data_IF_678571460653
#
_entry.id   IF_678571460653
#
_cell.length_a   1.000
_cell.length_b   1.000
_cell.length_c   1.000
_cell.angle_alpha   90.00
_cell.angle_beta   90.00
_cell.angle_gamma   90.00
#
_symmetry.space_group_name_H-M   'P 1'
#
loop_
_entity.id
_entity.type
_entity.pdbx_description
1 polymer ?
#
# COMPACT_ATOMS: atom_id res chain seq x y z
N UNK A 1 -39.53 65.43 12.69
CA UNK A 1 -38.86 65.39 11.68
C UNK A 1 -37.49 65.54 12.23
N UNK A 2 -37.30 66.85 12.47
CA UNK A 2 -36.28 67.62 12.48
C UNK A 2 -35.30 66.78 14.28
N UNK A 3 -36.22 66.52 15.07
CA UNK A 3 -36.04 65.89 16.71
C UNK A 3 -35.08 64.47 16.72
N UNK A 4 -35.62 63.67 15.15
CA UNK A 4 -35.12 62.24 15.00
C UNK A 4 -33.94 62.37 14.37
N UNK A 5 -33.59 63.92 13.32
CA UNK A 5 -32.16 63.98 12.87
C UNK A 5 -31.07 63.93 14.26
N UNK A 6 -31.55 64.83 14.96
CA UNK A 6 -30.60 65.19 16.48
C UNK A 6 -30.42 64.24 17.19
N UNK A 7 -31.43 62.96 17.45
CA UNK A 7 -31.43 61.78 17.95
C UNK A 7 -30.05 61.37 17.50
N UNK A 8 -30.01 61.19 16.03
CA UNK A 8 -28.90 59.80 15.42
C UNK A 8 -27.12 60.57 15.53
N UNK A 9 -27.18 62.34 15.62
CA UNK A 9 -26.00 62.57 15.41
C UNK A 9 -25.35 62.43 17.19
N UNK A 10 -26.03 61.87 18.41
CA UNK A 10 -25.39 61.68 19.90
C UNK A 10 -25.08 60.15 20.15
N UNK A 11 -25.79 59.38 19.01
CA UNK A 11 -24.98 58.11 19.35
C UNK A 11 -23.87 58.10 18.79
N UNK A 12 -23.26 58.21 18.13
CA UNK A 12 -22.01 58.30 17.58
C UNK A 12 -22.12 57.13 16.58
N UNK A 13 -23.27 57.03 15.94
CA UNK A 13 -23.32 55.97 14.92
C UNK A 13 -23.05 56.06 13.49
N UNK A 14 -21.48 56.52 13.30
CA UNK A 14 -21.13 56.93 12.15
C UNK A 14 -21.97 55.51 10.84
N UNK A 15 -22.22 56.16 10.11
CA UNK A 15 -22.49 55.34 9.31
C UNK A 15 -21.76 54.53 8.35
N UNK A 16 -22.32 53.21 8.91
CA UNK A 16 -21.58 51.69 8.68
C UNK A 16 -20.41 52.07 7.29
N UNK A 17 -19.44 51.99 7.20
CA UNK A 17 -18.70 52.18 6.24
C UNK A 17 -18.46 51.30 5.33
N UNK A 18 -19.24 51.12 4.45
CA UNK A 18 -19.76 49.58 3.74
C UNK A 18 -18.04 49.27 3.24
N UNK A 19 -17.57 49.96 2.83
CA UNK A 19 -16.12 50.06 2.06
C UNK A 19 -15.68 49.28 2.49
N UNK A 20 -15.39 49.03 3.76
CA UNK A 20 -14.64 48.35 4.90
C UNK A 20 -15.17 47.04 4.56
N UNK A 21 -16.46 46.50 4.55
CA UNK A 21 -16.83 45.07 3.87
C UNK A 21 -16.82 44.74 2.84
N UNK A 22 -16.67 45.44 1.88
CA UNK A 22 -16.03 44.82 0.34
C UNK A 22 -15.05 45.15 0.66
N UNK A 23 -14.20 45.33 1.41
CA UNK A 23 -12.74 45.41 1.29
C UNK A 23 -12.49 43.64 2.19
N UNK A 24 -12.93 43.41 2.85
CA UNK A 24 -12.92 42.57 3.57
C UNK A 24 -13.12 41.22 3.22
N UNK A 25 -14.62 41.09 2.23
CA UNK A 25 -15.03 40.40 1.51
C UNK A 25 -13.79 39.86 0.56
N UNK A 26 -13.70 41.09 -0.16
CA UNK A 26 -12.97 40.71 -1.17
C UNK A 26 -11.42 40.04 -0.69
N UNK A 27 -10.71 40.55 0.63
CA UNK A 27 -9.75 39.99 0.60
C UNK A 27 -9.83 38.17 1.04
N UNK A 28 -11.39 37.92 1.65
CA UNK A 28 -11.42 36.55 2.14
C UNK A 28 -11.70 36.07 0.50
N UNK A 29 -11.97 36.17 -0.17
CA UNK A 29 -12.27 35.73 -1.45
C UNK A 29 -10.76 35.94 -2.24
N UNK A 30 -9.69 36.26 -2.13
CA UNK A 30 -8.82 35.92 -3.12
C UNK A 30 -7.61 35.47 -2.01
N UNK A 31 -7.86 35.08 -0.76
CA UNK A 31 -7.48 33.81 0.36
C UNK A 31 -8.06 32.69 -0.04
N UNK A 32 -9.16 32.64 -0.54
CA UNK A 32 -9.61 31.69 -1.14
C UNK A 32 -9.52 30.95 -2.10
N UNK A 33 -8.89 31.45 -2.97
CA UNK A 33 -8.85 31.53 -4.62
C UNK A 33 -7.24 30.99 -4.57
N UNK A 34 -6.11 31.62 -3.35
CA UNK A 34 -5.07 31.21 -3.69
C UNK A 34 -5.00 29.72 -3.07
N UNK A 35 -5.56 29.53 -1.75
CA UNK A 35 -5.85 28.30 -0.92
C UNK A 35 -6.08 27.08 -2.19
N UNK A 36 -7.12 27.18 -3.01
CA UNK A 36 -7.47 26.41 -4.00
C UNK A 36 -6.33 26.22 -4.87
N UNK A 37 -5.82 27.04 -5.69
CA UNK A 37 -4.17 27.05 -6.15
C UNK A 37 -3.42 26.34 -5.60
N UNK A 38 -2.98 26.80 -4.71
CA UNK A 38 -2.26 26.08 -3.28
C UNK A 38 -2.42 24.38 -4.21
N UNK A 39 -3.67 24.00 -3.17
CA UNK A 39 -3.95 22.61 -3.30
C UNK A 39 -3.94 21.99 -4.97
N UNK A 40 -4.22 22.71 -5.18
CA UNK A 40 -4.06 22.06 -6.98
C UNK A 40 -2.76 21.91 -7.37
N UNK A 41 -2.13 22.90 -7.16
CA UNK A 41 -0.18 22.53 -7.24
C UNK A 41 0.48 21.26 -6.63
N UNK A 42 -0.35 20.88 -4.94
CA UNK A 42 0.23 19.96 -4.40
C UNK A 42 -0.50 18.52 -4.88
N UNK A 43 -1.59 18.81 -5.04
CA UNK A 43 -2.19 17.45 -5.93
C UNK A 43 -1.20 17.34 -6.86
N UNK A 44 -1.47 17.56 -7.94
CA UNK A 44 -0.15 17.70 -9.18
C UNK A 44 1.01 17.33 -8.92
N UNK A 45 1.72 17.53 -8.29
CA UNK A 45 3.44 17.75 -7.80
C UNK A 45 3.18 15.97 -7.10
N UNK A 46 2.18 15.89 -6.29
CA UNK A 46 2.12 14.70 -5.89
C UNK A 46 2.38 13.18 -6.88
N UNK A 47 1.22 13.23 -7.70
CA UNK A 47 0.69 12.62 -9.10
C UNK A 47 2.14 12.71 -9.62
N UNK A 48 3.19 13.90 -10.25
CA UNK A 48 4.36 13.93 -10.75
C UNK A 48 5.10 13.00 -9.53
N UNK A 49 5.31 13.01 -8.49
CA UNK A 49 6.10 12.29 -7.22
C UNK A 49 5.77 10.86 -7.54
N UNK A 50 4.64 10.38 -7.68
CA UNK A 50 4.24 9.13 -7.79
C UNK A 50 4.64 8.36 -9.26
N UNK A 51 4.76 8.74 -10.03
CA UNK A 51 5.00 8.19 -11.20
C UNK A 51 6.40 8.59 -11.59
N UNK A 52 7.32 9.49 -11.25
CA UNK A 52 8.90 9.34 -10.83
C UNK A 52 9.28 7.91 -10.39
N UNK A 53 8.79 7.93 -8.72
CA UNK A 53 9.07 7.13 -8.06
C UNK A 53 8.66 5.21 -8.55
N UNK A 54 7.38 5.38 -9.48
CA UNK A 54 7.04 4.29 -10.12
C UNK A 54 8.10 3.74 -11.26
N UNK A 55 8.88 4.87 -11.89
CA UNK A 55 9.48 4.66 -12.77
C UNK A 55 11.25 3.91 -12.67
N UNK A 56 11.15 4.99 -11.41
CA UNK A 56 12.73 4.38 -10.41
C UNK A 56 12.58 3.18 -10.51
N UNK A 57 11.31 2.53 -9.65
CA UNK A 57 10.99 1.03 -9.00
C UNK A 57 11.49 -0.11 -10.51
N UNK A 58 10.91 0.32 -11.44
CA UNK A 58 10.80 0.03 -12.89
C UNK A 58 12.15 -0.63 -13.19
N UNK A 59 13.12 1.02 -13.14
CA UNK A 59 15.09 0.97 -13.43
C UNK A 59 15.48 -0.50 -12.76
N UNK A 60 14.97 -0.23 -11.15
CA UNK A 60 15.91 -1.15 -10.42
C UNK A 60 15.02 -2.76 -10.51
N UNK A 61 14.04 -2.94 -10.70
CA UNK A 61 13.25 -4.30 -11.22
C UNK A 61 13.74 -4.48 -12.84
N UNK A 62 14.08 -4.00 -13.82
CA UNK A 62 14.79 -4.46 -15.05
C UNK A 62 16.40 -4.59 -14.35
N UNK A 63 17.07 -4.03 -13.46
CA UNK A 63 18.33 -4.32 -13.44
C UNK A 63 18.20 -5.48 -12.71
N UNK A 64 17.44 -5.78 -11.16
CA UNK A 64 17.64 -7.47 -11.15
C UNK A 64 16.79 -8.65 -11.78
N UNK A 65 16.45 -8.06 -12.56
CA UNK A 65 16.02 -9.56 -13.83
C UNK A 65 16.87 -9.49 -14.66
N UNK A 66 18.46 -8.67 -14.91
CA UNK A 66 19.28 -8.82 -15.56
C UNK A 66 19.26 -8.26 -16.64
N UNK A 67 18.40 -6.85 -16.69
CA UNK A 67 18.70 -6.54 -18.35
C UNK A 67 19.73 -5.65 -18.14
N UNK A 68 20.22 -5.24 -19.60
CA UNK A 68 21.61 -4.51 -20.03
C UNK A 68 20.66 -2.54 -19.98
N UNK A 69 21.54 -1.59 -19.54
CA UNK A 69 21.19 -0.04 -19.96
C UNK A 69 19.76 -0.68 -20.99
N UNK A 70 20.55 -0.81 -21.71
CA UNK A 70 19.99 -0.01 -23.63
C UNK A 70 18.83 -0.89 -23.60
N UNK A 71 18.75 -2.26 -22.94
CA UNK A 71 17.23 -3.20 -23.12
C UNK A 71 16.73 -2.11 -22.10
N UNK A 72 16.80 -1.62 -20.99
CA UNK A 72 15.88 -0.86 -20.13
C UNK A 72 15.21 0.04 -20.38
N UNK A 73 16.14 0.95 -21.72
CA UNK A 73 15.69 1.93 -22.43
C UNK A 73 14.74 1.64 -23.66
N UNK A 74 14.74 0.59 -24.54
CA UNK A 74 13.51 0.16 -25.28
C UNK A 74 12.78 -0.25 -24.40
N UNK A 75 12.32 -0.98 -23.44
CA UNK A 75 11.05 -1.30 -22.58
C UNK A 75 10.83 -0.09 -21.74
N UNK A 76 11.54 0.86 -21.23
CA UNK A 76 10.54 2.09 -21.02
C UNK A 76 9.92 3.02 -22.44
N UNK A 77 10.86 2.59 -23.50
CA UNK A 77 10.15 3.03 -24.86
C UNK A 77 8.11 2.16 -24.55
N UNK A 78 8.65 1.12 -25.07
CA UNK A 78 7.82 0.08 -25.16
C UNK A 78 6.87 0.61 -23.84
N UNK A 79 7.26 0.56 -22.82
CA UNK A 79 6.05 1.20 -21.49
C UNK A 79 5.57 2.55 -21.73
N UNK A 80 6.61 3.63 -22.56
CA UNK A 80 5.26 4.71 -22.14
C UNK A 80 4.71 4.48 -23.73
N UNK A 81 4.87 3.52 -24.69
CA UNK A 81 3.88 3.98 -26.29
C UNK A 81 2.77 2.73 -25.90
N UNK A 82 2.79 1.96 -25.17
CA UNK A 82 1.91 1.38 -24.56
C UNK A 82 0.66 2.14 -23.02
N UNK A 83 1.36 3.26 -23.61
CA UNK A 83 0.32 4.14 -22.20
C UNK A 83 0.20 3.14 -20.66
N UNK A 84 1.13 2.85 -20.15
CA UNK A 84 1.02 2.10 -19.01
C UNK A 84 1.59 2.75 -17.82
N UNK A 85 0.08 2.52 -17.06
CA UNK A 85 0.12 3.46 -15.91
C UNK A 85 0.85 2.81 -14.63
N UNK A 86 0.80 1.60 -14.57
CA UNK A 86 2.08 1.56 -13.68
C UNK A 86 2.94 0.56 -14.51
N UNK A 87 4.14 1.32 -14.82
CA UNK A 87 5.09 0.31 -15.93
C UNK A 87 6.05 -0.94 -15.02
N UNK A 88 6.09 -0.68 -13.85
CA UNK A 88 6.52 -2.23 -12.66
C UNK A 88 5.77 -2.89 -13.25
N UNK A 89 4.49 -3.39 -13.83
CA UNK A 89 3.63 -4.60 -13.78
C UNK A 89 4.28 -5.43 -15.00
N UNK A 90 4.83 -4.49 -16.56
CA UNK A 90 4.97 -5.21 -17.54
C UNK A 90 6.49 -6.43 -17.34
N UNK A 91 7.15 -5.91 -16.07
CA UNK A 91 7.70 -7.02 -16.04
C UNK A 91 7.14 -7.99 -14.99
N UNK A 92 6.33 -7.88 -14.44
CA UNK A 92 5.63 -8.95 -13.57
C UNK A 92 5.24 -10.20 -14.17
N UNK A 93 4.42 -10.02 -15.74
CA UNK A 93 4.31 -11.21 -16.48
C UNK A 93 4.48 -10.86 -17.76
N UNK A 94 4.79 -11.91 -18.89
CA UNK A 94 5.08 -12.15 -19.68
C UNK A 94 3.97 -12.08 -20.78
N UNK A 95 2.47 -12.25 -20.42
CA UNK A 95 1.37 -11.81 -21.03
C UNK A 95 1.22 -10.22 -20.65
N UNK A 96 1.07 -9.37 -19.93
CA UNK A 96 1.55 -8.02 -19.84
C UNK A 96 2.80 -7.66 -20.90
N UNK A 97 3.58 -8.00 -20.80
CA UNK A 97 4.79 -7.51 -21.92
C UNK A 97 4.32 -7.69 -22.86
N UNK A 98 3.63 -9.26 -23.57
CA UNK A 98 3.18 -9.13 -24.73
C UNK A 98 2.17 -7.73 -25.60
N UNK A 99 1.43 -7.87 -24.76
CA UNK A 99 0.22 -7.07 -24.32
C UNK A 99 0.46 -5.53 -24.85
N UNK A 100 1.37 -5.05 -23.80
CA UNK A 100 2.37 -4.07 -24.12
C UNK A 100 3.08 -3.90 -25.08
N UNK A 101 3.64 -4.50 -26.08
CA UNK A 101 4.54 -4.47 -27.21
C UNK A 101 3.67 -4.74 -28.11
N UNK A 102 2.66 -5.30 -28.39
CA UNK A 102 1.66 -5.17 -29.24
C UNK A 102 0.42 -3.87 -29.21
N UNK A 103 0.35 -2.90 -28.19
CA UNK A 103 -0.22 -2.01 -28.07
C UNK A 103 1.06 -0.89 -28.85
N UNK A 104 2.44 -1.09 -27.88
CA UNK A 104 3.20 -0.26 -28.33
C UNK A 104 3.64 -0.24 -29.99
N UNK A 105 3.47 -1.39 -30.50
CA UNK A 105 3.54 -1.51 -31.78
C UNK A 105 2.79 -0.61 -32.93
N UNK A 106 1.45 -0.98 -32.18
CA UNK A 106 0.05 -0.05 -32.88
C UNK A 106 0.05 1.59 -32.76
N UNK A 107 1.14 1.79 -31.58
CA UNK A 107 1.68 3.53 -31.81
C UNK A 107 2.72 4.17 -32.11
N UNK A 108 4.13 3.11 -32.35
CA UNK A 108 5.55 3.07 -32.57
C UNK A 108 5.82 2.10 -33.18
N UNK A 109 6.75 2.69 -34.85
CA UNK A 109 7.26 1.74 -35.31
C UNK A 109 8.69 1.63 -34.56
N UNK A 110 8.65 0.10 -34.41
CA UNK A 110 10.42 -0.15 -34.12
C UNK A 110 11.27 -0.46 -35.07
N UNK A 111 12.10 -0.02 -34.82
CA UNK A 111 13.73 -0.42 -35.44
C UNK A 111 13.52 -1.85 -35.58
N UNK A 112 14.19 -3.00 -36.54
CA UNK A 112 14.84 -3.70 -36.27
C UNK A 112 15.82 -4.41 -35.48
N UNK A 113 16.41 -2.94 -34.70
CA UNK A 113 17.85 -3.24 -33.57
C UNK A 113 16.65 -3.60 -32.22
N UNK A 114 15.76 -2.39 -32.11
CA UNK A 114 14.92 -2.47 -31.33
C UNK A 114 13.46 -3.85 -31.40
N UNK A 115 13.42 -4.56 -32.19
CA UNK A 115 12.57 -5.79 -31.59
C UNK A 115 13.75 -6.79 -31.81
N UNK A 116 15.17 -7.05 -32.27
CA UNK A 116 15.62 -7.90 -31.83
C UNK A 116 16.03 -7.56 -29.81
N UNK A 117 16.29 -6.39 -29.43
CA UNK A 117 16.53 -6.39 -28.40
C UNK A 117 15.21 -6.59 -27.18
N UNK A 118 13.75 -6.73 -27.67
CA UNK A 118 12.42 -6.47 -27.09
C UNK A 118 12.19 -8.20 -27.35
N UNK A 119 12.76 -8.89 -28.35
CA UNK A 119 12.69 -10.70 -28.09
C UNK A 119 13.98 -10.57 -27.05
N UNK A 120 14.89 -10.42 -27.11
CA UNK A 120 16.15 -10.57 -26.15
C UNK A 120 15.55 -10.64 -24.83
N UNK A 121 14.44 -9.27 -24.33
CA UNK A 121 14.13 -9.40 -23.31
C UNK A 121 13.09 -9.81 -22.93
N UNK A 122 12.26 -10.54 -23.74
CA UNK A 122 11.24 -11.71 -23.43
C UNK A 122 12.12 -13.06 -23.35
N UNK A 123 13.28 -13.26 -24.06
CA UNK A 123 13.76 -14.81 -24.09
C UNK A 123 14.40 -14.58 -22.33
N UNK A 124 14.74 -13.01 -21.79
CA UNK A 124 15.05 -13.15 -20.19
C UNK A 124 14.26 -13.24 -19.54
N UNK A 125 13.13 -13.09 -19.73
CA UNK A 125 11.80 -12.65 -18.75
C UNK A 125 11.22 -13.92 -19.15
N UNK A 126 11.36 -15.17 -19.83
CA UNK A 126 10.90 -16.54 -20.09
C UNK A 126 11.87 -17.06 -19.33
N UNK A 127 13.09 -16.79 -19.65
CA UNK A 127 13.76 -18.09 -18.70
C UNK A 127 14.81 -17.62 -17.08
N UNK A 128 14.17 -16.71 -16.91
CA UNK A 128 14.15 -15.87 -15.82
C UNK A 128 12.72 -17.33 -14.89
N UNK A 129 12.82 -18.36 -14.92
CA UNK A 129 12.13 -19.47 -13.87
C UNK A 129 13.52 -19.28 -13.27
N UNK A 130 13.13 -18.16 -11.79
CA UNK A 130 13.97 -18.31 -10.46
C UNK A 130 14.45 -19.37 -10.30
N UNK A 131 15.46 -19.82 -10.35
CA UNK A 131 16.16 -21.22 -9.81
C UNK A 131 16.13 -20.76 -8.06
N UNK A 132 15.14 -21.60 -7.20
CA UNK A 132 14.96 -21.31 -6.46
C UNK A 132 16.16 -21.67 -4.75
N UNK A 133 16.41 -20.55 -4.60
CA UNK A 133 17.25 -20.61 -3.38
C UNK A 133 16.78 -19.95 -2.65
N UNK A 134 16.96 -20.84 -0.96
CA UNK A 134 16.18 -19.94 0.09
C UNK A 134 16.98 -18.99 1.16
N UNK A 135 18.04 -18.25 1.06
CA UNK A 135 18.79 -17.28 1.27
C UNK A 135 18.13 -16.01 0.51
N UNK A 136 17.29 -16.00 -1.29
CA UNK A 136 16.78 -14.95 -1.38
C UNK A 136 15.36 -14.47 -0.57
N UNK A 137 14.80 -15.11 0.34
CA UNK A 137 13.24 -14.72 0.55
C UNK A 137 13.88 -13.03 1.30
N UNK A 138 14.83 -12.55 2.01
CA UNK A 138 15.22 -11.54 2.88
C UNK A 138 15.43 -10.19 1.69
N UNK A 139 16.01 -10.68 0.22
CA UNK A 139 16.32 -9.71 -0.49
C UNK A 139 14.90 -9.51 -1.44
N UNK A 140 13.96 -10.25 -1.76
CA UNK A 140 12.95 -10.24 -2.42
C UNK A 140 12.07 -8.92 -1.83
N UNK A 141 11.60 -8.37 -0.50
CA UNK A 141 10.88 -7.30 0.02
C UNK A 141 11.94 -6.04 0.30
N UNK A 142 11.31 -5.07 -0.38
CA UNK A 142 12.04 -3.79 -0.14
C UNK A 142 11.87 -3.76 1.80
N UNK A 143 10.98 -4.15 2.44
CA UNK A 143 10.92 -4.24 3.48
C UNK A 143 10.48 -5.55 4.51
N UNK A 144 11.83 -5.66 5.55
CA UNK A 144 11.73 -7.44 6.10
C UNK A 144 10.58 -7.60 6.48
N UNK A 145 10.33 -8.89 7.09
CA UNK A 145 9.33 -9.21 8.05
C UNK A 145 10.01 -8.97 9.38
N UNK A 146 9.30 -8.54 10.55
CA UNK A 146 9.93 -8.66 11.77
C UNK A 146 8.63 -9.48 12.46
N UNK A 147 9.27 -10.33 13.11
CA UNK A 147 8.90 -11.23 14.12
C UNK A 147 7.88 -10.30 14.98
N UNK A 148 6.96 -10.97 15.41
CA UNK A 148 6.09 -10.41 17.07
C UNK A 148 5.08 -11.94 17.74
N UNK A 149 4.70 -11.19 18.19
CA UNK A 149 4.35 -12.41 19.15
C UNK A 149 2.65 -12.30 19.73
N UNK A 150 2.08 -11.76 18.54
CA UNK A 150 0.63 -10.83 19.18
C UNK A 150 -0.29 -11.51 19.34
N UNK A 151 -1.24 -11.84 20.16
CA UNK A 151 -2.52 -12.20 19.96
C UNK A 151 -3.66 -11.42 19.18
N UNK A 152 -4.49 -12.21 17.91
CA UNK A 152 -5.23 -11.32 17.09
C UNK A 152 -6.89 -12.40 16.66
N UNK A 153 -7.63 -11.89 16.70
CA UNK A 153 -8.76 -12.98 15.76
C UNK A 153 -8.82 -12.82 14.45
N UNK A 154 -9.16 -13.76 13.60
CA UNK A 154 -9.79 -13.90 12.52
C UNK A 154 -11.44 -14.03 12.05
N UNK A 155 -11.67 -13.23 11.60
CA UNK A 155 -12.57 -13.39 10.54
C UNK A 155 -13.16 -13.71 9.88
N UNK A 156 -13.35 -15.13 9.22
CA UNK A 156 -13.65 -15.77 7.75
C UNK A 156 -14.77 -15.14 7.01
N UNK A 157 -14.67 -14.66 6.38
CA UNK A 157 -15.31 -14.27 5.06
C UNK A 157 -15.19 -15.23 3.63
N UNK A 158 -16.10 -15.96 3.43
CA UNK A 158 -16.53 -17.17 2.15
C UNK A 158 -15.81 -16.29 1.41
N UNK A 159 -15.07 -16.62 0.39
CA UNK A 159 -14.82 -16.07 -0.97
C UNK A 159 -15.75 -15.80 -2.04
N UNK A 160 -16.86 -16.89 -2.12
CA UNK A 160 -18.23 -16.74 -2.56
C UNK A 160 -19.18 -15.66 -2.72
N UNK A 161 -18.58 -15.32 -1.19
CA UNK A 161 -19.91 -14.25 -0.53
C UNK A 161 -19.65 -13.20 -0.93
N UNK A 162 -18.00 -12.83 -0.78
CA UNK A 162 -17.12 -11.32 -1.30
C UNK A 162 -17.50 -11.13 -2.71
N UNK A 163 -17.75 -12.09 -3.36
CA UNK A 163 -17.61 -12.13 -5.17
C UNK A 163 -19.12 -11.88 -5.25
N UNK A 164 -20.26 -12.03 -4.57
CA UNK A 164 -21.82 -11.91 -5.02
C UNK A 164 -22.05 -10.91 -4.48
N UNK A 165 -21.34 -10.10 -3.71
CA UNK A 165 -21.36 -8.70 -3.10
C UNK A 165 -21.27 -8.19 -3.78
N UNK A 166 -19.63 -8.03 -4.21
CA UNK A 166 -18.85 -7.36 -5.53
C UNK A 166 -19.82 -7.22 -6.31
N UNK A 167 -20.47 -8.34 -7.01
CA UNK A 167 -21.46 -8.16 -8.16
C UNK A 167 -22.37 -6.81 -7.96
N UNK A 168 -22.98 -6.84 -7.09
CA UNK A 168 -23.98 -5.63 -6.82
C UNK A 168 -23.43 -4.78 -6.67
N UNK A 169 -22.57 -4.15 -6.30
CA UNK A 169 -21.33 -3.25 -5.97
C UNK A 169 -21.49 -2.53 -7.54
N UNK A 170 -21.66 -1.38 -7.82
CA UNK A 170 -20.85 -0.70 -9.19
C UNK A 170 -19.69 0.38 -8.61
N UNK A 171 -18.25 -0.04 -9.16
CA UNK A 171 -17.05 1.01 -9.27
C UNK A 171 -15.68 -0.02 -9.20
N UNK A 172 -14.65 0.69 -8.78
CA UNK A 172 -13.64 0.13 -9.11
C UNK A 172 -13.50 -1.12 -8.41
N UNK A 173 -12.79 -1.81 -8.53
CA UNK A 173 -12.46 -3.61 -7.96
C UNK A 173 -12.18 -3.44 -6.21
N UNK A 174 -11.11 -2.40 -6.05
CA UNK A 174 -10.85 -2.15 -4.74
C UNK A 174 -12.04 -1.56 -3.80
N UNK A 175 -12.84 -0.65 -4.08
CA UNK A 175 -13.93 -0.20 -4.00
C UNK A 175 -15.10 -0.92 -3.60
N UNK A 176 -15.13 -2.00 -4.65
CA UNK A 176 -16.60 -2.82 -4.37
C UNK A 176 -15.97 -3.61 -3.18
N UNK A 177 -14.85 -4.23 -3.34
CA UNK A 177 -14.42 -4.91 -2.68
C UNK A 177 -14.48 -4.53 -1.05
N UNK A 178 -13.91 -3.04 -0.71
CA UNK A 178 -14.19 -2.35 0.43
C UNK A 178 -15.79 -2.46 1.00
N UNK A 179 -16.50 -1.60 0.14
CA UNK A 179 -17.86 -1.61 0.20
C UNK A 179 -18.85 -3.34 0.36
N UNK A 180 -18.60 -4.74 -0.37
CA UNK A 180 -19.25 -5.63 -0.26
C UNK A 180 -18.34 -6.51 1.30
N UNK A 181 -16.95 -5.78 1.55
CA UNK A 181 -16.64 -6.50 3.02
C UNK A 181 -17.39 -5.72 3.94
N UNK A 182 -17.45 -4.32 4.10
CA UNK A 182 -18.64 -3.32 4.91
C UNK A 182 -19.79 -3.74 5.35
N UNK A 183 -20.14 -4.26 3.82
CA UNK A 183 -21.71 -5.01 4.39
C UNK A 183 -22.05 -5.85 5.30
N UNK A 184 -20.70 -6.75 4.38
CA UNK A 184 -21.22 -8.25 5.41
C UNK A 184 -19.98 -8.16 6.63
N UNK A 185 -20.00 -7.15 7.02
CA UNK A 185 -19.34 -7.14 8.85
C UNK A 185 -20.29 -6.00 9.24
N UNK A 186 -20.89 -5.66 8.75
CA UNK A 186 -21.87 -4.26 9.25
C UNK A 186 -22.82 -4.83 9.91
N UNK A 187 -23.46 -4.44 11.44
CA UNK A 187 -24.47 -4.61 12.06
C UNK A 187 -26.08 -4.94 11.76
N UNK A 188 -26.42 -5.17 10.50
CA UNK A 188 -26.89 -5.37 9.49
C UNK A 188 -26.98 -6.75 8.79
N UNK A 189 -25.86 -7.87 9.02
CA UNK A 189 -25.48 -8.71 8.12
C UNK A 189 -26.02 -10.14 9.23
N UNK A 190 -27.00 -11.04 8.30
CA UNK A 190 -27.99 -11.98 8.55
C UNK A 190 -26.56 -13.42 8.17
N UNK A 191 -25.54 -12.78 8.06
CA UNK A 191 -24.26 -14.01 7.91
C UNK A 191 -24.14 -13.83 9.27
N UNK A 192 -23.80 -15.36 9.94
CA UNK A 192 -22.89 -16.38 11.06
C UNK A 192 -21.46 -16.36 10.22
N UNK A 193 -20.49 -15.10 10.90
CA UNK A 193 -19.39 -14.99 10.15
C UNK A 193 -18.43 -15.79 11.25
N UNK A 194 -17.47 -16.66 10.57
CA UNK A 194 -16.77 -17.67 11.93
C UNK A 194 -15.68 -17.59 12.16
N UNK A 195 -15.11 -17.25 13.53
CA UNK A 195 -14.38 -16.23 14.60
C UNK A 195 -13.39 -17.07 14.62
N UNK A 196 -11.81 -17.27 14.54
CA UNK A 196 -11.10 -18.02 15.02
C UNK A 196 -10.26 -16.97 15.88
N UNK A 197 -9.10 -18.07 16.90
CA UNK A 197 -8.19 -17.20 17.44
C UNK A 197 -7.07 -17.77 16.67
N UNK A 198 -6.10 -16.77 16.20
CA UNK A 198 -4.83 -16.65 15.93
C UNK A 198 -3.65 -16.07 16.85
N UNK A 199 -2.70 -16.38 16.05
CA UNK A 199 -1.57 -15.74 17.00
C UNK A 199 -0.27 -14.82 14.95
N UNK A 200 -0.35 -13.45 15.79
CA UNK A 200 0.61 -13.19 14.48
C UNK A 200 2.28 -13.38 15.10
N UNK A 201 2.79 -14.33 14.69
CA UNK A 201 4.12 -15.00 14.10
C UNK A 201 4.99 -13.53 13.30
N UNK A 202 4.83 -12.85 12.68
CA UNK A 202 5.25 -11.76 12.24
C UNK A 202 4.46 -11.10 11.11
N UNK A 203 5.05 -9.83 10.77
CA UNK A 203 4.39 -8.78 10.04
C UNK A 203 5.10 -8.26 9.22
N UNK A 204 4.69 -7.37 8.17
CA UNK A 204 5.54 -6.83 7.02
C UNK A 204 4.52 -5.59 6.52
N UNK A 205 4.87 -4.84 5.45
CA UNK A 205 4.38 -3.70 5.00
C UNK A 205 3.21 -3.69 4.14
N UNK A 206 3.10 -5.45 3.89
CA UNK A 206 1.97 -5.77 2.98
C UNK A 206 1.38 -7.33 3.44
N UNK A 207 1.41 -7.45 4.78
CA UNK A 207 0.76 -8.91 5.22
C UNK A 207 1.46 -9.13 6.33
N UNK A 208 0.88 -10.55 7.04
CA UNK A 208 1.14 -11.24 8.05
C UNK A 208 1.58 -12.70 8.41
N UNK A 209 2.32 -12.79 8.68
CA UNK A 209 2.29 -14.39 8.87
C UNK A 209 1.22 -14.74 10.20
N UNK A 210 0.14 -16.12 10.18
CA UNK A 210 -0.81 -16.15 11.09
C UNK A 210 -0.15 -17.99 11.97
N UNK A 211 -0.62 -17.75 13.32
CA UNK A 211 -0.53 -19.04 13.29
C UNK A 211 -1.95 -19.33 13.99
N UNK A 212 -2.30 -20.19 13.30
CA UNK A 212 -3.91 -21.29 13.91
C UNK A 212 -3.73 -22.69 14.34
N UNK A 213 -4.90 -22.88 14.82
CA UNK A 213 -4.89 -24.57 15.11
C UNK A 213 -5.38 -25.23 13.93
N UNK A 214 -5.13 -26.01 14.17
CA UNK A 214 -5.36 -27.61 12.58
C UNK A 214 -7.26 -27.48 13.29
N UNK A 215 -7.76 -26.82 13.57
CA UNK A 215 -9.66 -27.19 13.74
C UNK A 215 -9.96 -25.50 12.84
N UNK A 216 -8.80 -24.66 11.98
CA UNK A 216 -8.85 -23.12 11.43
C UNK A 216 -10.05 -24.05 10.30
N UNK A 217 -11.08 -23.77 9.72
CA UNK A 217 -11.98 -23.79 8.92
C UNK A 217 -12.04 -23.36 7.81
N UNK A 218 -11.01 -22.28 7.88
CA UNK A 218 -10.66 -21.29 6.23
C UNK A 218 -9.82 -21.91 5.42
N UNK A 219 -9.78 -21.38 3.69
CA UNK A 219 -8.92 -22.24 2.82
C UNK A 219 -8.11 -21.09 2.43
N UNK A 220 -7.66 -21.15 1.25
CA UNK A 220 -6.23 -20.59 0.68
C UNK A 220 -7.17 -19.42 -0.20
N UNK A 221 -6.78 -18.11 -0.98
CA UNK A 221 -8.29 -17.72 -1.13
C UNK A 221 -9.42 -16.81 -0.56
N UNK A 222 -9.62 -17.42 1.02
CA UNK A 222 -10.61 -16.83 1.96
C UNK A 222 -10.63 -15.45 1.53
N UNK A 223 -11.29 -14.41 2.06
CA UNK A 223 -11.35 -13.13 2.27
C UNK A 223 -11.12 -13.23 4.14
N UNK A 224 -10.76 -12.62 4.68
CA UNK A 224 -10.93 -12.46 6.20
C UNK A 224 -10.52 -11.18 7.35
N UNK A 225 -11.09 -10.63 7.92
CA UNK A 225 -10.91 -9.58 8.76
C UNK A 225 -9.60 -9.95 10.08
N UNK A 226 -8.94 -9.16 10.05
CA UNK A 226 -7.91 -9.45 11.37
C UNK A 226 -7.92 -8.13 12.83
N UNK A 227 -8.32 -8.96 13.71
CA UNK A 227 -8.80 -7.54 14.57
C UNK A 227 -7.90 -8.02 15.50
N UNK A 228 -7.06 -7.45 16.42
CA UNK A 228 -5.80 -7.21 17.33
C UNK A 228 -6.62 -7.17 18.59
N UNK A 229 -6.26 -8.36 19.62
CA UNK A 229 -6.92 -8.66 20.13
C UNK A 229 -5.88 -7.84 22.07
N UNK A 230 -4.51 -7.54 21.55
CA UNK A 230 -3.22 -7.63 22.40
C UNK A 230 -3.13 -5.89 22.74
N UNK A 231 -2.62 -5.57 23.83
CA UNK A 231 -3.00 -4.27 24.27
C UNK A 231 -1.33 -4.19 23.66
N UNK A 232 -0.14 -4.84 23.31
CA UNK A 232 1.04 -4.78 22.79
C UNK A 232 1.12 -4.70 21.46
N UNK A 233 0.06 -4.65 20.60
CA UNK A 233 0.02 -4.15 19.42
C UNK A 233 0.16 -2.81 19.32
N UNK A 234 1.41 -1.65 19.05
CA UNK A 234 1.99 -0.31 18.92
C UNK A 234 0.51 0.27 17.83
N UNK A 235 -0.41 -0.19 17.14
CA UNK A 235 -1.36 0.40 16.16
C UNK A 235 -2.41 -0.69 16.28
N UNK A 236 -3.73 -0.06 16.37
CA UNK A 236 -4.88 -0.50 16.01
C UNK A 236 -5.24 -1.53 14.59
N UNK A 237 -5.61 -2.82 14.68
CA UNK A 237 -5.55 -3.78 14.10
C UNK A 237 -7.29 -4.02 13.69
N UNK A 238 -8.05 -2.99 13.83
CA UNK A 238 -9.34 -3.13 13.83
C UNK A 238 -10.40 -3.46 12.39
N UNK A 239 -10.52 -4.82 12.50
CA UNK A 239 -10.65 -5.22 11.42
C UNK A 239 -10.09 -5.03 9.78
N UNK A 240 -8.89 -5.70 10.15
CA UNK A 240 -7.67 -5.47 8.90
C UNK A 240 -8.32 -6.14 7.69
N UNK A 241 -8.23 -5.69 6.48
CA UNK A 241 -9.11 -6.62 5.63
C UNK A 241 -8.01 -7.47 5.08
N UNK A 242 -8.04 -8.83 4.39
CA UNK A 242 -7.19 -9.21 3.71
C UNK A 242 -7.49 -10.49 3.24
N UNK A 243 -6.33 -11.15 2.23
CA UNK A 243 -6.95 -12.54 1.97
C UNK A 243 -5.72 -13.90 2.31
N UNK A 244 -6.00 -14.80 2.74
CA UNK A 244 -5.21 -15.87 3.07
C UNK A 244 -5.03 -16.58 1.63
N UNK A 245 -3.36 -16.61 1.39
CA UNK A 245 -2.91 -16.45 0.43
C UNK A 245 -2.40 -17.93 0.12
N UNK A 246 -2.02 -18.66 1.39
CA UNK A 246 -1.55 -20.06 1.39
C UNK A 246 -1.80 -20.30 2.65
N UNK A 247 -1.89 -21.65 3.26
CA UNK A 247 -2.09 -22.52 4.73
C UNK A 247 -1.07 -23.81 4.63
N UNK A 248 0.04 -23.39 5.23
CA UNK A 248 1.19 -24.46 5.49
C UNK A 248 0.73 -25.57 6.88
N UNK A 249 1.12 -26.68 6.53
CA UNK A 249 1.16 -26.95 7.81
C UNK A 249 2.88 -27.31 8.89
N UNK A 250 2.89 -26.76 10.10
CA UNK A 250 3.69 -26.65 10.79
C UNK A 250 4.07 -28.17 11.89
N UNK A 251 4.36 -28.92 11.21
CA UNK A 251 3.99 -30.47 11.66
C UNK A 251 4.82 -30.43 13.17
N UNK A 252 6.12 -29.75 13.04
CA UNK A 252 6.53 -29.63 14.53
C UNK A 252 6.26 -28.70 15.76
N UNK A 253 5.21 -28.09 14.98
CA UNK A 253 4.75 -27.26 16.35
C UNK A 253 2.91 -27.67 16.19
N UNK A 254 2.51 -28.82 15.13
CA UNK A 254 1.30 -29.11 15.41
C UNK A 254 0.13 -27.88 15.02
N UNK A 255 0.67 -26.77 14.07
CA UNK A 255 -0.50 -25.76 13.99
C UNK A 255 -0.21 -25.70 12.29
N UNK A 256 -1.39 -24.54 12.01
CA UNK A 256 -1.29 -23.77 10.81
C UNK A 256 -0.95 -22.45 10.66
N UNK A 257 0.47 -22.68 9.45
CA UNK A 257 0.68 -21.00 9.05
C UNK A 257 -0.38 -20.48 7.95
N UNK A 258 -0.62 -19.46 8.49
CA UNK A 258 -1.72 -18.67 7.38
C UNK A 258 -0.86 -17.57 6.73
N UNK A 259 -0.80 -17.75 5.23
CA UNK A 259 0.18 -16.30 5.02
C UNK A 259 -1.22 -15.18 4.14
N UNK A 260 -1.33 -14.23 5.18
CA UNK A 260 -2.24 -13.62 5.70
C UNK A 260 -1.69 -12.20 4.61
N UNK A 261 -2.39 -11.72 3.38
CA UNK A 261 -1.56 -10.88 2.21
C UNK A 261 -2.89 -9.35 2.88
N UNK A 262 -2.45 -8.09 3.13
CA UNK A 262 -3.51 -6.69 3.50
C UNK A 262 -3.65 -6.57 2.39
N UNK A 263 -5.20 -6.05 1.72
CA UNK A 263 -5.86 -6.09 0.55
C UNK A 263 -5.64 -4.18 0.79
N UNK A 264 -6.70 -3.95 1.56
CA UNK A 264 -7.05 -2.57 1.64
C UNK A 264 -6.22 -1.98 3.32
N UNK A 265 -4.99 -1.19 2.97
CA UNK A 265 -4.29 -0.63 3.96
C UNK A 265 -4.27 0.69 4.78
N UNK A 266 -5.17 0.99 5.25
CA UNK A 266 -5.25 2.50 5.94
C UNK A 266 -3.75 3.22 5.98
N UNK A 267 -3.70 4.36 5.27
CA UNK A 267 -2.34 5.56 4.86
C UNK A 267 -1.68 5.16 6.47
N UNK A 268 -2.31 5.56 7.60
CA UNK A 268 -1.92 5.95 8.90
C UNK A 268 -1.68 4.50 9.27
N UNK A 269 -2.40 3.45 9.20
CA UNK A 269 -2.00 2.15 9.48
C UNK A 269 -0.90 1.69 8.94
N UNK A 270 -0.51 1.99 7.61
CA UNK A 270 0.56 1.35 6.99
C UNK A 270 2.12 2.19 7.31
N UNK A 271 1.64 3.24 7.72
CA UNK A 271 2.39 4.29 8.26
C UNK A 271 3.50 3.76 9.55
N UNK A 272 2.34 2.91 10.57
CA UNK A 272 2.54 2.61 11.50
C UNK A 272 2.91 1.04 12.05
N UNK A 273 2.57 0.42 10.94
CA UNK A 273 3.55 -1.02 10.64
C UNK A 273 5.04 -0.62 10.00
N UNK A 274 4.94 -0.02 9.00
CA UNK A 274 6.73 0.63 8.60
C UNK A 274 7.33 0.92 9.48
N UNK A 275 7.06 1.91 10.92
CA UNK A 275 7.62 2.42 11.78
C UNK A 275 8.19 1.32 12.75
N UNK A 276 7.16 1.15 13.11
CA UNK A 276 7.42 -0.16 13.71
C UNK A 276 8.20 -1.20 13.71
N UNK A 277 8.30 -1.63 12.07
CA UNK A 277 9.26 -2.54 11.44
C UNK A 277 10.58 -1.90 11.06
N UNK A 278 11.01 -0.61 11.15
CA UNK A 278 12.21 0.20 11.27
C UNK A 278 12.71 0.09 12.47
N UNK A 279 11.81 0.12 13.81
CA UNK A 279 11.97 0.37 14.98
C UNK A 279 12.87 -0.65 15.52
N UNK A 280 12.21 -1.90 14.91
CA UNK A 280 12.89 -3.49 15.38
C UNK A 280 13.86 -3.31 15.37
N UNK A 281 13.99 -3.24 13.55
CA UNK A 281 15.65 -3.62 12.81
C UNK A 281 16.51 -2.45 13.25
N UNK A 282 16.59 -1.65 14.00
CA UNK A 282 17.56 -0.61 14.57
C UNK A 282 17.88 -0.93 15.90
N UNK A 283 16.73 -1.68 16.53
CA UNK A 283 16.77 -2.13 17.86
C UNK A 283 17.44 -3.30 17.96
N UNK A 284 17.43 -4.35 16.70
CA UNK A 284 18.30 -5.57 16.64
C UNK A 284 19.67 -5.22 16.39
N UNK A 285 19.94 -4.36 15.46
CA UNK A 285 21.20 -4.28 14.68
C UNK A 285 22.06 -3.56 16.09
N UNK A 286 21.62 -2.67 17.08
CA UNK A 286 22.02 -2.03 18.23
C UNK A 286 22.06 -2.84 19.10
N UNK A 287 21.45 -4.17 19.36
CA UNK A 287 21.81 -5.33 20.23
C UNK A 287 23.03 -6.02 19.69
N UNK A 288 23.49 -6.17 18.30
CA UNK A 288 23.98 -7.27 17.70
C UNK A 288 25.68 -6.78 18.23
N UNK A 289 25.43 -5.16 17.59
CA UNK A 289 26.85 -3.87 17.57
C UNK A 289 27.14 -4.00 18.93
N UNK A 290 26.39 -3.92 20.04
CA UNK A 290 26.67 -4.40 21.44
C UNK A 290 27.48 -5.28 21.88
N UNK A 291 26.69 -6.43 21.33
CA UNK A 291 27.03 -7.54 22.16
C UNK A 291 28.73 -8.52 21.03
N UNK A 292 29.12 -7.39 19.96
CA UNK A 292 30.19 -7.27 19.22
C UNK A 292 31.42 -6.53 19.61
N UNK A 293 31.57 -5.90 20.67
CA UNK A 293 32.27 -4.51 21.31
C UNK A 293 33.11 -5.84 22.47
N UNK A 294 34.45 -6.20 22.21
CA UNK A 294 34.85 -7.18 22.95
C UNK A 294 35.49 -6.28 24.54
N UNK A 295 35.26 -6.57 25.75
CA UNK A 295 35.69 -5.79 26.68
C UNK A 295 36.98 -6.28 26.55
N UNK A 296 38.14 -5.19 26.44
CA UNK A 296 39.70 -4.90 26.20
C UNK A 296 40.05 -3.93 27.08
N UNK A 297 41.07 -4.09 27.66
CA UNK A 297 41.61 -2.69 29.02
C UNK A 297 40.87 -2.63 30.05
N UNK A 298 41.20 -3.35 31.04
CA UNK A 298 42.66 -3.60 31.64
C UNK A 298 42.34 -4.68 33.06
N UNK A 299 42.98 -5.77 33.30
CA UNK A 299 43.94 -6.52 34.24
C UNK A 299 45.23 -5.82 34.67
N UNK A 300 44.87 -5.34 36.31
CA UNK A 300 46.31 -4.27 36.77
C UNK A 300 47.80 -5.91 36.64
N UNK A 301 49.21 -5.00 36.35
CA UNK A 301 49.45 -5.52 37.96
C UNK A 301 49.79 -4.67 38.68
#
# INVERSE_FOLDING_TARGET
MLALLAANSYLGIEDANLQHIYWFVGAFGILAVCLLVWRLVELLMAARRKQKASWNTFRQLAKTRGLKPVQIEVLMLVARQGSVKRPPKVLGSIQLFDKTVQKAQENYEFSEKQLILIDSIRKKLVASKVKWTPQTSAERRQLGRTNCSWNARIVLVAKEIVEREMLKTTGDDDERLEAAVAELVGPNSDEELTESKVQIRDISAGGAALLASKAFAGAAGDFSLLCGESQRIPFALDNLCGEIRSIEEDVERGCLVLHFRFLTLDPELRKAIIHYIYEKRESKVAKMNAEQTPQSVAGSP
#
